data_IF_176347353938
#
_entry.id   IF_176347353938
#
_cell.length_a   1.000
_cell.length_b   1.000
_cell.length_c   1.000
_cell.angle_alpha   90.00
_cell.angle_beta   90.00
_cell.angle_gamma   90.00
#
_symmetry.space_group_name_H-M   'P 1'
#
loop_
_entity.id
_entity.type
_entity.pdbx_description
1 polymer ?
#
# COMPACT_ATOMS: atom_id res chain seq x y z
N UNK A 1 -22.35 15.31 -8.21
CA UNK A 1 -20.86 14.49 -8.72
C UNK A 1 -22.18 13.52 -9.95
N UNK A 2 -21.66 13.66 -10.81
CA UNK A 2 -22.65 12.28 -11.58
C UNK A 2 -22.36 11.20 -11.33
N UNK A 3 -23.22 10.25 -10.61
CA UNK A 3 -23.42 8.76 -10.25
C UNK A 3 -22.35 7.98 -11.45
N UNK A 4 -22.62 8.14 -12.71
CA UNK A 4 -22.12 7.81 -13.91
C UNK A 4 -20.49 7.86 -13.80
N UNK A 5 -19.61 8.12 -13.13
CA UNK A 5 -18.49 8.46 -12.84
C UNK A 5 -17.73 7.64 -11.93
N UNK A 6 -18.62 6.84 -11.02
CA UNK A 6 -18.22 5.94 -10.02
C UNK A 6 -18.08 4.47 -10.28
N UNK A 7 -17.63 3.43 -9.00
CA UNK A 7 -17.11 2.41 -9.78
C UNK A 7 -16.81 1.43 -8.23
N UNK A 8 -17.32 0.33 -8.30
CA UNK A 8 -16.88 -0.48 -7.28
C UNK A 8 -16.02 -1.80 -7.49
N UNK A 9 -14.64 -1.74 -6.61
CA UNK A 9 -13.57 -2.70 -6.76
C UNK A 9 -13.98 -3.57 -5.41
N UNK A 10 -14.11 -4.99 -5.59
CA UNK A 10 -14.25 -5.61 -4.23
C UNK A 10 -13.51 -6.84 -4.74
N UNK A 11 -13.04 -7.31 -3.26
CA UNK A 11 -12.28 -8.75 -3.12
C UNK A 11 -12.91 -10.08 -2.80
N UNK A 12 -12.95 -10.73 -3.19
CA UNK A 12 -13.38 -12.11 -2.92
C UNK A 12 -14.90 -12.45 -2.82
N UNK A 13 -15.28 -13.15 -1.82
CA UNK A 13 -17.02 -13.14 -1.66
C UNK A 13 -17.48 -11.73 -0.93
N UNK A 14 -16.87 -11.24 -0.53
CA UNK A 14 -16.93 -9.49 0.62
C UNK A 14 -18.48 -9.29 -0.50
N UNK A 15 -19.37 -8.77 0.11
CA UNK A 15 -20.62 -8.27 -0.17
C UNK A 15 -20.59 -7.02 -0.57
N UNK A 16 -20.91 -6.29 -1.80
CA UNK A 16 -20.99 -5.46 -1.82
C UNK A 16 -22.19 -4.59 -0.92
N UNK A 17 -21.65 -3.25 -0.20
CA UNK A 17 -22.98 -2.79 1.19
C UNK A 17 -23.90 -1.92 0.20
N UNK A 18 -25.21 -1.99 0.86
CA UNK A 18 -26.38 -1.37 0.15
C UNK A 18 -26.42 -0.49 -0.28
N UNK A 19 -25.74 0.84 0.43
CA UNK A 19 -25.14 2.12 -0.48
C UNK A 19 -24.71 2.35 -1.73
N UNK A 20 -23.86 1.26 -2.28
CA UNK A 20 -23.36 1.16 -3.29
C UNK A 20 -23.65 0.20 -4.55
N UNK A 21 -24.69 -0.57 -4.00
CA UNK A 21 -25.15 -1.84 -5.15
C UNK A 21 -25.25 -1.35 -6.40
N UNK A 22 -26.20 -0.05 -6.45
CA UNK A 22 -26.04 0.43 -7.93
C UNK A 22 -25.40 0.91 -8.44
N UNK A 23 -23.79 0.82 -8.30
CA UNK A 23 -22.82 1.21 -8.96
C UNK A 23 -22.02 0.11 -9.77
N UNK A 24 -21.76 0.09 -11.00
CA UNK A 24 -20.83 -0.41 -11.76
C UNK A 24 -20.22 -1.80 -10.94
N UNK A 25 -19.55 -3.06 -10.73
CA UNK A 25 -18.13 -3.57 -10.10
C UNK A 25 -17.71 -3.78 -11.53
N UNK A 26 -16.50 -3.83 -10.49
CA UNK A 26 -15.18 -3.32 -12.01
C UNK A 26 -14.66 -4.95 -11.31
N UNK A 27 -13.61 -5.64 -12.16
CA UNK A 27 -12.84 -6.92 -11.74
C UNK A 27 -11.91 -6.51 -12.37
N UNK A 28 -10.92 -6.24 -11.05
CA UNK A 28 -9.33 -5.74 -10.84
C UNK A 28 -8.52 -7.50 -11.62
N UNK A 29 -9.05 -8.73 -11.50
CA UNK A 29 -8.22 -9.85 -12.52
C UNK A 29 -8.30 -9.72 -14.05
N UNK A 30 -9.34 -8.82 -14.73
CA UNK A 30 -9.46 -8.55 -15.96
C UNK A 30 -8.32 -7.18 -16.24
N UNK A 31 -8.97 -7.07 -17.76
CA UNK A 31 -8.65 -5.89 -18.68
C UNK A 31 -9.23 -4.47 -18.36
N UNK A 32 -10.40 -4.48 -17.11
CA UNK A 32 -11.44 -3.55 -17.18
C UNK A 32 -10.70 -2.01 -17.34
N UNK A 33 -11.24 -1.35 -17.94
CA UNK A 33 -10.80 0.27 -18.22
C UNK A 33 -11.14 0.82 -16.52
N UNK A 34 -10.44 1.28 -16.56
CA UNK A 34 -10.38 2.07 -14.81
C UNK A 34 -10.58 3.38 -15.51
N UNK A 35 -9.84 3.83 -16.52
CA UNK A 35 -10.16 5.22 -16.92
C UNK A 35 -11.45 5.66 -17.35
N UNK A 36 -12.34 5.69 -17.43
CA UNK A 36 -13.56 5.80 -17.32
C UNK A 36 -14.01 6.68 -15.99
N UNK A 37 -13.68 6.19 -15.24
CA UNK A 37 -13.98 7.01 -13.90
C UNK A 37 -13.64 7.53 -13.29
N UNK A 38 -13.84 8.21 -12.68
CA UNK A 38 -13.68 9.66 -11.76
C UNK A 38 -13.71 9.17 -10.13
N UNK A 39 -14.23 8.48 -9.45
CA UNK A 39 -13.87 7.75 -8.57
C UNK A 39 -14.10 6.44 -8.28
N UNK A 40 -13.01 5.57 -7.78
CA UNK A 40 -13.09 3.98 -7.53
C UNK A 40 -13.49 3.72 -5.97
N UNK A 41 -14.28 2.65 -5.65
CA UNK A 41 -14.70 2.59 -4.38
C UNK A 41 -13.88 1.14 -4.11
N UNK A 42 -13.06 1.11 -3.01
CA UNK A 42 -12.52 -0.41 -3.08
C UNK A 42 -13.57 -0.78 -1.72
N UNK A 43 -13.60 -1.92 -1.73
CA UNK A 43 -14.03 -2.97 -0.82
C UNK A 43 -13.41 -3.92 -0.82
N UNK A 44 -12.52 -4.24 0.44
CA UNK A 44 -11.55 -5.35 0.64
C UNK A 44 -10.39 -5.39 1.64
N UNK A 45 -9.35 -5.93 1.41
CA UNK A 45 -8.20 -5.34 2.66
C UNK A 45 -7.17 -4.64 1.47
N UNK A 46 -5.95 -4.20 2.10
CA UNK A 46 -5.14 -3.32 1.84
C UNK A 46 -4.33 -3.52 0.42
N UNK A 47 -4.49 -5.19 0.12
CA UNK A 47 -4.06 -5.45 -0.66
C UNK A 47 -4.83 -5.22 -2.38
N UNK A 48 -6.15 -5.77 -1.76
CA UNK A 48 -7.05 -5.08 -2.88
C UNK A 48 -6.62 -3.11 -3.57
N UNK A 49 -6.21 -2.72 -2.09
CA UNK A 49 -6.33 -0.91 -2.53
C UNK A 49 -5.47 -0.97 -3.61
N UNK A 50 -4.11 -2.06 -3.14
CA UNK A 50 -2.80 -1.79 -3.72
C UNK A 50 -2.46 -2.02 -4.87
N UNK A 51 -3.27 -3.13 -5.24
CA UNK A 51 -3.72 -3.73 -6.51
C UNK A 51 -4.10 -2.28 -7.50
N UNK A 52 -5.15 -1.71 -6.82
CA UNK A 52 -5.87 -1.03 -7.69
C UNK A 52 -5.02 0.08 -8.07
N UNK A 53 -4.40 0.63 -6.88
CA UNK A 53 -3.12 2.09 -6.91
C UNK A 53 -1.93 1.73 -8.07
N UNK A 54 -1.77 0.56 -7.62
CA UNK A 54 -0.39 -0.22 -8.80
C UNK A 54 -1.00 0.00 -10.22
N UNK A 55 -2.22 -0.53 -10.43
CA UNK A 55 -2.45 -0.25 -11.94
C UNK A 55 -3.15 1.24 -12.23
N UNK A 56 -3.51 2.42 -11.62
CA UNK A 56 -3.85 3.76 -11.78
C UNK A 56 -2.67 4.03 -11.88
N UNK A 57 -1.11 3.79 -11.37
CA UNK A 57 -0.05 4.02 -11.86
C UNK A 57 0.41 4.14 -13.10
N UNK A 58 0.69 2.57 -13.27
CA UNK A 58 0.94 2.48 -14.43
C UNK A 58 0.10 2.92 -15.86
N UNK A 59 -1.10 3.22 -15.50
CA UNK A 59 -1.75 3.97 -16.35
C UNK A 59 -2.12 5.58 -16.73
N UNK A 60 -1.11 6.00 -15.47
CA UNK A 60 -0.91 7.39 -15.37
C UNK A 60 -1.57 8.38 -14.70
N UNK A 61 -2.90 7.75 -14.00
CA UNK A 61 -4.60 7.55 -13.83
C UNK A 61 -4.13 8.11 -12.32
N UNK A 62 -3.02 8.84 -11.68
CA UNK A 62 -3.11 9.01 -9.85
C UNK A 62 -4.51 10.76 -9.86
N UNK A 63 -4.93 10.99 -10.74
CA UNK A 63 -6.37 11.90 -10.89
C UNK A 63 -7.31 10.99 -10.40
N UNK A 64 -8.13 10.07 -10.44
CA UNK A 64 -9.18 9.15 -9.84
C UNK A 64 -8.76 9.34 -8.59
N UNK A 65 -10.12 9.54 -7.98
CA UNK A 65 -10.31 9.32 -6.25
C UNK A 65 -10.45 8.12 -6.20
N UNK A 66 -9.65 7.39 -5.25
CA UNK A 66 -10.14 6.25 -4.37
C UNK A 66 -10.33 6.25 -3.47
N UNK A 67 -11.81 5.82 -3.03
CA UNK A 67 -12.31 5.46 -1.63
C UNK A 67 -11.74 4.06 -1.27
N UNK A 68 -11.57 4.05 0.17
CA UNK A 68 -11.27 2.43 1.01
C UNK A 68 -12.07 2.65 1.59
N UNK A 69 -12.88 1.55 1.55
CA UNK A 69 -13.89 0.89 2.42
C UNK A 69 -13.81 -0.10 2.93
N UNK A 70 -13.25 -0.30 4.38
CA UNK A 70 -12.98 -1.07 4.98
C UNK A 70 -14.08 -1.56 5.89
N UNK A 71 -15.21 -1.13 6.15
CA UNK A 71 -16.02 -1.25 7.05
C UNK A 71 -17.37 -0.56 6.30
N UNK A 72 -18.67 -1.69 6.35
CA UNK A 72 -19.69 -1.09 5.63
C UNK A 72 -20.52 -0.26 5.85
N UNK A 73 -20.44 0.56 7.45
CA UNK A 73 -20.70 1.62 7.69
C UNK A 73 -19.91 3.37 7.02
N UNK A 74 -18.94 2.78 6.11
CA UNK A 74 -17.98 4.00 5.38
C UNK A 74 -18.49 3.94 4.15
N UNK A 75 -19.32 3.08 3.70
CA UNK A 75 -19.64 2.92 2.40
C UNK A 75 -20.55 4.51 1.63
N UNK A 76 -21.40 4.95 2.56
CA UNK A 76 -21.65 6.38 2.26
C UNK A 76 -21.18 7.28 1.86
N UNK A 77 -19.90 7.57 3.26
CA UNK A 77 -19.41 8.56 3.06
C UNK A 77 -18.37 8.40 1.73
N UNK A 78 -17.87 7.04 1.22
CA UNK A 78 -17.17 6.90 -0.06
C UNK A 78 -17.59 7.60 -1.23
N UNK A 79 -18.81 7.30 -1.48
CA UNK A 79 -19.57 8.57 -2.64
C UNK A 79 -19.36 9.77 -2.38
N UNK A 80 -19.37 10.46 -1.40
CA UNK A 80 -20.02 12.34 -1.24
C UNK A 80 -18.06 12.44 -0.41
N UNK A 81 -17.94 12.14 0.17
CA UNK A 81 -16.59 12.78 0.92
C UNK A 81 -15.84 13.58 0.13
N UNK A 82 -14.95 14.39 0.41
CA UNK A 82 -13.83 15.49 -0.31
C UNK A 82 -12.89 14.12 -0.26
N UNK A 83 -11.94 14.07 -1.56
CA UNK A 83 -10.31 13.54 -1.99
C UNK A 83 -9.80 14.89 -1.55
N UNK A 84 -8.49 14.16 -0.96
CA UNK A 84 -7.37 15.02 -0.61
C UNK A 84 -6.05 13.99 -1.16
N UNK A 85 -4.90 14.97 -1.69
CA UNK A 85 -3.74 14.15 -1.89
C UNK A 85 -2.97 13.24 -1.25
N UNK A 86 -2.54 12.42 -0.97
CA UNK A 86 -1.99 12.13 0.33
C UNK A 86 -0.58 11.38 -0.86
N UNK A 87 0.66 11.29 -0.24
CA UNK A 87 1.72 10.59 -0.70
C UNK A 87 1.41 8.73 -1.09
N UNK A 88 1.99 8.79 -2.04
CA UNK A 88 2.11 7.20 -2.92
C UNK A 88 3.06 6.51 -2.62
N UNK A 89 3.38 5.58 -1.53
CA UNK A 89 4.62 4.21 -1.88
C UNK A 89 4.57 3.11 -2.88
N UNK A 90 5.43 2.69 -3.30
CA UNK A 90 5.64 2.03 -4.11
C UNK A 90 7.32 1.09 -3.83
N UNK A 91 7.72 0.38 -4.31
CA UNK A 91 8.52 -0.53 -4.16
C UNK A 91 9.67 0.10 -5.81
N UNK A 92 10.39 -0.70 -5.45
CA UNK A 92 11.21 -0.66 -7.06
C UNK A 92 10.49 -1.32 -8.48
N UNK A 93 9.88 -1.91 -7.95
CA UNK A 93 9.41 -2.88 -9.41
C UNK A 93 7.84 -1.58 -9.68
N UNK A 94 7.66 -0.93 -9.13
CA UNK A 94 6.35 -0.04 -8.71
C UNK A 94 5.03 -0.80 -8.85
N UNK A 95 5.20 -1.60 -7.31
CA UNK A 95 3.96 -2.00 -6.98
C UNK A 95 3.97 -1.25 -5.47
N UNK A 96 2.50 -0.58 -5.79
CA UNK A 96 2.04 -0.01 -4.49
C UNK A 96 2.18 -0.64 -3.49
N UNK A 97 2.20 -0.15 -2.24
CA UNK A 97 1.85 -0.76 -0.75
C UNK A 97 0.75 0.48 -0.04
N UNK A 98 -0.45 0.35 0.40
CA UNK A 98 -1.31 0.51 0.77
C UNK A 98 -1.36 0.84 2.84
N UNK A 99 -0.89 -0.16 3.07
CA UNK A 99 -1.04 -1.08 4.67
C UNK A 99 0.22 -1.07 5.26
N UNK A 100 0.89 -2.27 4.89
CA UNK A 100 2.53 -2.49 4.92
C UNK A 100 2.99 -3.14 4.42
N UNK A 101 4.74 -2.85 4.67
CA UNK A 101 5.23 -3.76 4.03
C UNK A 101 6.63 -4.47 4.94
N UNK A 102 6.87 -5.64 5.04
CA UNK A 102 8.08 -6.70 5.67
C UNK A 102 9.21 -6.71 5.40
N UNK A 103 10.48 -6.31 5.62
CA UNK A 103 11.80 -7.49 5.26
C UNK A 103 11.80 -8.56 6.31
N UNK A 104 11.30 -9.82 5.92
CA UNK A 104 11.92 -10.93 7.07
C UNK A 104 12.97 -11.47 6.92
N UNK A 105 13.51 -12.12 7.73
CA UNK A 105 14.36 -13.20 7.48
C UNK A 105 14.04 -14.45 6.35
N UNK A 106 14.95 -15.08 6.01
CA UNK A 106 14.74 -16.49 4.89
C UNK A 106 14.06 -17.16 5.97
N UNK A 107 13.83 -18.34 5.22
CA UNK A 107 13.36 -19.36 6.13
C UNK A 107 14.41 -20.13 6.87
N UNK A 108 14.11 -20.71 7.76
CA UNK A 108 15.15 -21.21 8.81
C UNK A 108 15.81 -20.15 9.55
N UNK A 109 16.04 -18.63 9.12
CA UNK A 109 16.62 -18.05 9.96
C UNK A 109 16.35 -17.10 10.83
N UNK A 110 16.31 -16.84 11.68
CA UNK A 110 16.11 -15.91 12.47
C UNK A 110 16.41 -14.30 12.40
N UNK A 111 16.85 -13.97 12.10
CA UNK A 111 17.45 -12.64 11.78
C UNK A 111 18.09 -12.28 9.98
N UNK A 112 18.19 -10.68 9.89
CA UNK A 112 17.96 -10.88 8.42
C UNK A 112 19.86 -10.07 8.53
N UNK A 113 20.75 -11.13 8.14
CA UNK A 113 22.19 -9.80 8.03
C UNK A 113 21.68 -8.99 6.86
N UNK A 114 22.56 -7.47 7.52
CA UNK A 114 22.59 -6.60 6.19
C UNK A 114 22.47 -4.78 6.94
N UNK A 115 22.23 -4.01 6.02
CA UNK A 115 22.01 -2.82 6.57
C UNK A 115 20.65 -2.66 5.79
N UNK A 116 19.99 -1.65 6.48
CA UNK A 116 18.87 -0.32 6.37
C UNK A 116 18.65 0.61 6.53
N UNK A 117 18.13 1.63 6.05
CA UNK A 117 18.77 2.94 6.16
C UNK A 117 17.08 3.43 5.87
N UNK A 118 17.09 4.85 6.46
CA UNK A 118 15.67 5.72 6.20
C UNK A 118 15.80 6.74 6.07
N UNK A 119 16.09 7.48 4.52
CA UNK A 119 16.86 8.13 4.14
C UNK A 119 18.48 8.24 4.48
N UNK A 120 19.08 8.97 5.17
CA UNK A 120 20.19 9.16 5.69
C UNK A 120 20.29 8.40 7.33
N UNK A 121 18.97 8.21 7.82
CA UNK A 121 18.81 7.26 9.35
C UNK A 121 19.04 6.01 9.14
N UNK A 122 20.06 5.23 9.95
CA UNK A 122 20.38 3.88 10.11
C UNK A 122 18.81 3.12 10.67
N UNK A 123 18.59 1.95 10.71
CA UNK A 123 18.21 1.47 10.86
C UNK A 123 18.17 0.58 11.85
N UNK A 124 19.40 0.13 10.78
CA UNK A 124 20.50 -1.20 11.59
C UNK A 124 21.08 -1.66 10.31
N UNK A 125 22.73 -2.28 11.16
CA UNK A 125 23.93 -2.29 10.72
C UNK A 125 24.29 -3.52 11.33
N UNK A 126 24.39 -4.87 10.47
CA UNK A 126 24.17 -6.19 11.10
C UNK A 126 23.66 -7.28 11.09
N UNK A 127 22.89 -7.21 12.21
CA UNK A 127 21.48 -8.42 12.09
C UNK A 127 20.48 -7.51 12.65
N UNK A 128 19.31 -8.08 11.95
CA UNK A 128 18.01 -7.44 12.42
C UNK A 128 16.63 -8.71 12.66
N UNK A 129 15.77 -8.74 13.73
CA UNK A 129 14.95 -9.67 13.35
C UNK A 129 13.72 -9.71 12.40
N UNK A 130 13.88 -8.05 12.04
CA UNK A 130 12.91 -7.47 10.63
C UNK A 130 12.83 -5.90 10.07
N UNK A 131 12.22 -6.06 9.06
CA UNK A 131 11.85 -4.40 9.47
C UNK A 131 10.33 -4.47 8.98
N UNK A 132 9.21 -3.50 9.11
CA UNK A 132 8.59 -3.02 9.11
C UNK A 132 8.35 -1.56 8.28
N UNK A 133 7.61 -1.41 7.33
CA UNK A 133 7.76 -0.10 6.93
C UNK A 133 5.98 -0.03 6.42
N UNK A 134 5.65 1.28 6.59
CA UNK A 134 4.12 1.98 6.72
C UNK A 134 4.26 2.85 5.84
N UNK A 135 3.11 3.20 4.71
CA UNK A 135 2.78 4.56 4.15
C UNK A 135 2.39 5.74 5.52
N UNK A 136 2.54 6.57 5.36
CA UNK A 136 2.02 7.66 6.44
C UNK A 136 1.07 8.65 5.14
N UNK A 137 -0.47 9.15 5.87
CA UNK A 137 -0.69 10.23 5.15
C UNK A 137 0.02 11.85 4.94
N UNK A 138 0.99 11.98 5.73
CA UNK A 138 1.55 13.19 5.61
C UNK A 138 3.06 13.08 5.05
N UNK A 139 3.82 14.23 4.49
CA UNK A 139 5.26 14.00 4.19
C UNK A 139 5.87 13.57 5.89
N UNK A 140 7.00 13.25 5.52
CA UNK A 140 7.54 13.04 4.22
C UNK A 140 7.15 11.14 3.57
N UNK A 141 6.17 10.58 4.14
CA UNK A 141 5.22 9.65 2.73
C UNK A 141 5.52 8.37 3.58
N UNK A 142 6.62 7.45 4.05
CA UNK A 142 6.63 6.63 4.66
C UNK A 142 7.19 6.57 6.22
N UNK A 143 7.18 5.58 7.31
CA UNK A 143 7.95 5.23 8.21
C UNK A 143 8.31 3.83 8.23
N UNK A 144 9.44 3.93 8.60
CA UNK A 144 9.89 2.13 9.25
C UNK A 144 10.57 1.88 10.59
N UNK A 145 10.35 0.69 10.80
CA UNK A 145 11.24 0.06 12.46
C UNK A 145 11.68 -0.91 11.85
N UNK A 146 12.84 -1.40 12.45
CA UNK A 146 12.78 -2.45 12.74
C UNK A 146 12.08 -3.39 14.16
N UNK A 147 12.05 -4.57 13.73
CA UNK A 147 10.84 -5.53 14.96
C UNK A 147 11.93 -5.89 16.21
N UNK A 148 10.95 -6.16 17.38
CA UNK A 148 11.74 -6.89 17.96
C UNK A 148 11.55 -8.83 17.80
N UNK A 149 12.40 -9.30 19.20
CA UNK A 149 12.21 -10.73 19.00
C UNK A 149 10.57 -11.39 18.71
N UNK A 150 9.05 -10.14 19.24
CA UNK A 150 7.54 -10.50 19.93
C UNK A 150 7.40 -9.47 17.80
N UNK A 151 8.02 -9.53 17.37
CA UNK A 151 7.37 -8.70 16.16
C UNK A 151 6.99 -7.53 16.12
N UNK A 152 7.21 -6.46 17.05
CA UNK A 152 6.91 -5.35 17.45
C UNK A 152 7.67 -4.23 16.85
N UNK A 153 7.14 -3.41 16.37
CA UNK A 153 8.16 -2.23 15.94
C UNK A 153 8.80 -1.43 17.06
N UNK A 154 9.74 -1.36 16.86
CA UNK A 154 10.48 -0.85 18.52
C UNK A 154 10.92 1.10 18.02
N UNK A 155 11.55 1.26 17.28
CA UNK A 155 11.39 3.08 16.96
C UNK A 155 10.90 3.19 15.56
N UNK A 156 10.34 4.05 15.50
CA UNK A 156 9.79 4.67 13.83
C UNK A 156 10.87 5.86 13.56
N UNK A 157 11.20 5.63 12.68
CA UNK A 157 11.96 6.39 11.93
C UNK A 157 11.18 6.88 10.21
N UNK A 158 10.91 7.91 10.48
CA UNK A 158 9.93 8.35 9.15
C UNK A 158 11.14 9.60 8.08
N UNK A 159 10.44 8.62 6.79
CA UNK A 159 11.70 9.49 5.55
C UNK A 159 10.28 9.15 4.12
N UNK A 160 11.52 8.94 2.83
CA UNK A 160 10.87 9.63 1.74
C UNK A 160 11.20 7.89 1.09
N UNK A 161 11.96 7.43 1.83
CA UNK A 161 12.73 6.01 1.11
C UNK A 161 13.24 5.39 2.51
N UNK A 162 12.87 3.97 2.06
CA UNK A 162 13.54 3.06 3.06
C UNK A 162 14.34 1.91 2.26
N UNK A 163 15.60 1.46 2.65
CA UNK A 163 16.36 1.00 2.02
C UNK A 163 17.31 -0.57 2.67
N UNK A 164 17.38 -1.32 2.33
CA UNK A 164 17.83 -2.40 2.92
C UNK A 164 18.80 -3.04 1.79
N UNK A 165 20.21 -3.48 2.15
CA UNK A 165 21.19 -4.39 1.43
C UNK A 165 20.94 -5.14 2.56
N UNK A 166 21.41 -6.67 1.55
CA UNK A 166 21.23 -7.65 2.76
C UNK A 166 22.18 -9.11 1.88
N UNK A 167 22.59 -9.88 2.25
CA UNK A 167 22.50 -11.25 2.00
C UNK A 167 21.47 -12.24 1.38
N UNK A 168 20.08 -11.60 2.14
CA UNK A 168 18.75 -12.36 1.77
C UNK A 168 17.56 -11.78 2.60
N UNK A 169 16.53 -11.17 2.36
CA UNK A 169 15.75 -11.00 2.65
C UNK A 169 13.83 -11.66 2.17
N UNK A 170 13.11 -12.04 3.01
CA UNK A 170 11.75 -12.17 2.44
C UNK A 170 10.62 -10.78 2.25
N UNK A 171 10.43 -10.23 1.22
CA UNK A 171 9.81 -9.23 1.29
C UNK A 171 8.19 -9.45 1.26
N UNK A 172 7.21 -9.17 1.82
CA UNK A 172 5.83 -8.91 2.30
C UNK A 172 5.52 -7.79 1.83
N UNK A 173 4.10 -7.81 0.87
CA UNK A 173 3.58 -6.44 0.79
C UNK A 173 1.69 -6.71 1.23
N UNK A 174 1.71 -5.72 1.54
CA UNK A 174 0.20 -5.95 2.21
C UNK A 174 -0.15 -7.21 2.42
N UNK A 175 0.92 -8.06 2.93
CA UNK A 175 0.37 -9.55 3.49
C UNK A 175 0.59 -10.75 2.27
N UNK A 176 1.36 -10.26 1.24
CA UNK A 176 1.62 -11.23 -0.08
C UNK A 176 3.17 -11.28 0.27
N UNK A 177 3.71 -12.47 0.31
CA UNK A 177 4.86 -12.72 0.00
C UNK A 177 5.26 -12.53 -1.35
N UNK A 178 6.69 -12.02 -1.55
CA UNK A 178 7.54 -12.42 -2.49
C UNK A 178 8.34 -13.46 -3.16
N UNK A 179 8.02 -14.16 -4.18
CA UNK A 179 8.68 -15.60 -4.36
C UNK A 179 9.89 -16.00 -3.91
N UNK A 180 11.08 -15.13 -4.16
CA UNK A 180 12.22 -15.11 -4.05
C UNK A 180 12.70 -14.28 -3.21
N UNK A 181 13.90 -13.95 -1.66
CA UNK A 181 14.36 -13.74 -1.31
C UNK A 181 15.53 -12.87 -2.49
N UNK A 182 15.27 -11.26 -1.81
CA UNK A 182 15.62 -10.34 -2.27
C UNK A 182 17.12 -9.95 -1.50
N UNK A 183 18.25 -9.19 -2.46
CA UNK A 183 19.36 -8.68 -1.71
C UNK A 183 19.02 -7.51 -1.59
N UNK A 184 18.93 -6.88 -2.50
CA UNK A 184 18.28 -5.52 -2.45
C UNK A 184 16.84 -5.24 -2.22
N UNK A 185 15.80 -4.21 -1.03
CA UNK A 185 14.52 -3.75 -1.27
C UNK A 185 14.59 -2.45 -0.89
N UNK A 186 13.87 -1.95 -1.78
CA UNK A 186 13.34 -0.47 -2.12
C UNK A 186 12.11 0.32 -1.82
N UNK A 187 11.73 0.55 -0.30
CA UNK A 187 9.79 1.47 -0.67
C UNK A 187 10.33 2.89 -1.18
N UNK A 188 9.98 3.84 -1.89
CA UNK A 188 9.71 5.02 -1.30
C UNK A 188 8.60 5.46 -2.02
N UNK A 189 8.83 7.20 -1.58
CA UNK A 189 7.47 7.76 -2.40
C UNK A 189 7.52 7.99 -3.56
N UNK A 190 6.70 8.08 -4.29
CA UNK A 190 6.17 8.26 -5.91
C UNK A 190 6.62 9.63 -5.62
N UNK A 191 6.43 10.72 -6.97
CA UNK A 191 6.45 12.13 -7.14
C UNK A 191 4.87 12.41 -6.91
N UNK A 192 4.10 11.47 -7.35
CA UNK A 192 2.92 12.32 -7.29
C UNK A 192 2.25 11.23 -6.17
N UNK A 193 1.49 12.09 -5.62
CA UNK A 193 0.46 11.00 -4.96
C UNK A 193 -1.20 10.87 -5.35
N UNK A 194 -1.19 9.73 -4.61
CA UNK A 194 -3.09 9.28 -4.80
C UNK A 194 -3.82 10.29 -4.53
N UNK A 195 -5.27 10.39 -5.19
CA UNK A 195 -6.56 11.04 -4.38
C UNK A 195 -6.75 10.21 -3.63
N UNK A 196 -6.93 10.14 -2.17
CA UNK A 196 -7.80 9.48 -0.97
C UNK A 196 -8.95 10.27 -0.69
N UNK A 197 -9.89 9.42 -0.83
CA UNK A 197 -11.16 10.13 0.06
C UNK A 197 -11.50 9.49 1.14
N UNK A 198 -12.28 10.48 2.28
CA UNK A 198 -12.09 10.58 2.88
C UNK A 198 -11.38 10.83 3.74
N UNK A 199 -11.19 10.80 5.52
CA UNK A 199 -10.32 10.69 6.96
C UNK A 199 -10.68 8.91 7.19
N UNK A 200 -9.40 7.91 7.32
CA UNK A 200 -9.61 7.21 7.96
C UNK A 200 -9.07 7.29 9.50
#
# INVERSE_FOLDING_TARGET
MDASRLAVVHSGDRRVPAALRDLPVLDLTGDADLTSFGRIIVIGPHRTLSVLLSRLLRADRLDIEVAHVRRPWHAGRARTAAAARVPLIRDETGTVISGSALWLPPDGQRTIAGEAVVDDERLFDGEATGVRIEPIPTMPGLRASTLSSRMRPTRWVSGRAAQLGTTGALVVRDGEHVPRPARRSTFYRHTEGWLRVGRQ
#
